data_IF_806611550313
#
_entry.id   IF_806611550313
#
_cell.length_a   1.000
_cell.length_b   1.000
_cell.length_c   1.000
_cell.angle_alpha   90.00
_cell.angle_beta   90.00
_cell.angle_gamma   90.00
#
_symmetry.space_group_name_H-M   'P 1'
#
loop_
_entity.id
_entity.type
_entity.pdbx_description
1 polymer ?
#
# COMPACT_ATOMS: atom_id res chain seq x y z
N UNK A 1 12.11 -2.29 11.84
CA UNK A 1 11.83 -1.75 10.97
C UNK A 1 11.80 -2.74 9.93
N UNK A 2 10.53 -2.62 9.05
CA UNK A 2 10.54 -3.50 8.01
C UNK A 2 9.93 -2.98 6.74
N UNK A 3 10.28 -3.28 5.60
CA UNK A 3 9.91 -3.10 4.27
C UNK A 3 9.47 -4.04 3.47
N UNK A 4 7.96 -3.56 2.82
CA UNK A 4 7.22 -4.63 1.65
C UNK A 4 7.28 -3.93 0.31
N UNK A 5 7.64 -5.25 -0.38
CA UNK A 5 7.34 -4.70 -1.84
C UNK A 5 7.30 -5.23 -2.12
N UNK A 6 5.82 -5.21 -3.65
CA UNK A 6 5.27 -5.76 -4.10
C UNK A 6 5.16 -5.08 -5.87
N UNK A 7 3.58 -5.72 -6.38
CA UNK A 7 3.64 -5.30 -7.81
C UNK A 7 1.72 -4.80 -7.28
N UNK A 8 1.71 -3.81 -7.74
CA UNK A 8 0.03 -2.91 -7.97
C UNK A 8 -0.28 -3.07 -9.09
N UNK A 9 -1.52 -3.55 -9.36
CA UNK A 9 -2.12 -3.46 -10.32
C UNK A 9 -3.34 -2.90 -10.27
N UNK A 10 -4.39 -2.13 -10.74
CA UNK A 10 -5.13 -0.80 -10.77
C UNK A 10 -5.77 -0.37 -11.56
N UNK A 11 -6.66 -1.10 -12.29
CA UNK A 11 -7.58 -1.27 -13.21
C UNK A 11 -6.70 -0.36 -14.51
N UNK A 12 -6.66 0.39 -15.33
CA UNK A 12 -5.72 0.96 -16.36
C UNK A 12 -4.63 1.82 -15.60
N UNK A 13 -4.67 2.43 -14.46
CA UNK A 13 -4.30 3.44 -13.73
C UNK A 13 -2.96 2.77 -13.40
N UNK A 14 -3.07 1.65 -12.74
CA UNK A 14 -1.66 0.61 -12.34
C UNK A 14 -1.57 -0.64 -13.11
N UNK A 15 -0.80 -0.70 -13.87
CA UNK A 15 -0.47 -2.13 -15.00
C UNK A 15 0.90 -2.45 -14.74
N UNK A 16 0.77 -3.47 -13.26
CA UNK A 16 2.30 -4.21 -13.11
C UNK A 16 3.28 -2.69 -12.46
N UNK A 17 2.60 -2.17 -11.77
CA UNK A 17 3.40 -0.75 -11.30
C UNK A 17 3.95 -0.98 -9.77
N UNK A 18 5.84 -0.86 -9.52
CA UNK A 18 5.45 -1.10 -8.01
C UNK A 18 5.33 -0.21 -6.93
N UNK A 19 4.74 -0.91 -5.86
CA UNK A 19 4.59 -0.32 -5.23
C UNK A 19 5.49 -0.65 -4.17
N UNK A 20 5.58 0.15 -2.37
CA UNK A 20 6.49 0.04 -1.35
C UNK A 20 5.83 0.13 -0.25
N UNK A 21 5.74 -0.76 0.98
CA UNK A 21 4.78 -0.06 2.60
C UNK A 21 6.66 0.03 3.24
N UNK A 22 6.31 1.00 3.97
CA UNK A 22 7.25 0.82 5.45
C UNK A 22 7.03 1.10 6.37
N UNK A 23 7.12 -0.15 7.26
CA UNK A 23 6.58 0.04 8.87
C UNK A 23 7.88 0.35 9.77
N UNK A 24 7.85 1.04 10.89
CA UNK A 24 8.62 1.77 11.44
C UNK A 24 8.71 0.43 13.41
N UNK A 25 7.53 0.24 13.79
CA UNK A 25 7.67 -0.93 14.98
C UNK A 25 7.16 -2.07 14.70
N UNK A 26 5.70 -2.37 13.83
CA UNK A 26 4.75 -3.70 13.61
C UNK A 26 4.02 -3.32 12.85
N UNK A 27 3.03 -4.54 12.71
CA UNK A 27 1.77 -4.16 11.49
C UNK A 27 0.80 -4.12 12.65
N UNK A 28 0.22 -3.23 13.25
CA UNK A 28 -0.99 -3.45 14.33
C UNK A 28 -1.94 -2.31 13.73
N UNK A 29 -3.35 -2.49 13.81
CA UNK A 29 -4.25 -1.27 14.28
C UNK A 29 -3.50 0.12 15.03
N UNK A 30 -4.07 1.18 13.64
CA UNK A 30 -3.12 2.08 14.57
C UNK A 30 -1.83 2.70 14.00
N UNK A 31 -1.02 1.51 13.48
CA UNK A 31 0.45 2.11 13.50
C UNK A 31 1.00 2.88 11.85
N UNK A 32 1.54 3.22 12.03
CA UNK A 32 1.59 4.38 11.04
C UNK A 32 2.87 3.72 10.01
N UNK A 33 2.35 4.37 9.00
CA UNK A 33 2.85 3.58 7.47
C UNK A 33 3.50 4.18 6.56
N UNK A 34 4.08 3.99 5.81
CA UNK A 34 4.26 4.89 4.35
C UNK A 34 4.16 4.16 3.00
N UNK A 35 3.11 4.86 1.95
CA UNK A 35 3.00 3.58 1.29
C UNK A 35 4.04 4.25 0.11
N UNK A 36 4.53 4.37 -1.09
CA UNK A 36 4.64 4.44 -2.27
C UNK A 36 4.14 3.65 -3.26
N UNK A 37 3.83 4.41 -4.18
CA UNK A 37 3.38 3.58 -5.70
C UNK A 37 3.65 4.66 -6.68
N UNK A 38 3.63 3.91 -7.48
CA UNK A 38 4.09 4.26 -9.53
C UNK A 38 2.50 3.93 -9.79
N UNK A 39 2.04 5.22 -10.32
CA UNK A 39 0.80 5.31 -11.83
C UNK A 39 1.18 4.50 -12.94
N UNK A 40 0.79 3.52 -13.85
CA UNK A 40 1.19 3.83 -15.29
C UNK A 40 0.71 4.98 -15.56
N UNK A 41 -0.38 5.69 -15.48
CA UNK A 41 -1.19 6.88 -16.13
C UNK A 41 -2.33 7.17 -14.63
N UNK A 42 -1.91 8.35 -14.74
CA UNK A 42 -3.25 8.78 -13.28
C UNK A 42 -4.50 9.31 -14.07
N UNK A 43 -5.57 9.75 -13.34
CA UNK A 43 -6.42 10.45 -13.86
C UNK A 43 -6.13 11.67 -14.57
N UNK A 44 -5.38 12.65 -14.57
CA UNK A 44 -4.69 14.02 -15.03
C UNK A 44 -3.89 13.33 -16.54
N UNK A 45 -3.46 12.09 -16.55
CA UNK A 45 -3.19 11.61 -17.31
C UNK A 45 -1.50 11.99 -17.27
N UNK A 46 -0.80 12.24 -15.91
CA UNK A 46 0.33 12.17 -15.82
C UNK A 46 1.00 10.63 -16.43
N UNK A 47 1.87 10.44 -17.06
CA UNK A 47 2.48 8.76 -16.95
C UNK A 47 3.75 8.57 -16.02
N UNK A 48 3.58 7.69 -15.23
CA UNK A 48 5.03 7.27 -14.18
C UNK A 48 5.20 8.18 -13.28
N UNK A 49 3.55 8.68 -12.70
CA UNK A 49 3.87 9.23 -11.75
C UNK A 49 3.76 8.74 -10.50
N UNK A 50 4.80 9.29 -9.47
CA UNK A 50 4.87 8.68 -8.35
C UNK A 50 4.31 9.24 -7.18
N UNK A 51 3.74 8.34 -5.97
CA UNK A 51 2.68 9.24 -5.02
C UNK A 51 3.51 8.68 -3.73
N UNK A 52 3.44 9.40 -3.03
CA UNK A 52 3.82 8.94 -1.52
C UNK A 52 2.85 9.76 -0.53
N UNK A 53 2.32 8.35 0.17
CA UNK A 53 1.45 8.47 1.21
C UNK A 53 1.40 7.86 2.48
N UNK A 54 1.03 8.64 3.65
CA UNK A 54 1.22 8.52 5.00
C UNK A 54 -0.23 8.17 5.61
N UNK A 55 -0.14 7.03 6.41
CA UNK A 55 -1.62 6.59 6.81
C UNK A 55 -1.05 5.60 8.01
N UNK A 56 -2.61 5.27 8.66
CA UNK A 56 -2.55 4.31 9.49
C UNK A 56 -3.11 2.85 9.28
N UNK A 57 -2.24 2.06 9.72
CA UNK A 57 -3.39 0.61 9.73
C UNK A 57 -4.74 0.77 10.24
N UNK A 58 -5.75 0.21 9.40
CA UNK A 58 -7.09 -0.15 9.59
C UNK A 58 -7.45 -1.34 10.06
N UNK A 59 -6.99 -2.65 9.68
CA UNK A 59 -6.95 -3.72 10.25
C UNK A 59 -6.08 -4.77 9.58
N UNK A 60 -5.67 -5.74 10.65
CA UNK A 60 -4.66 -6.70 10.40
C UNK A 60 -5.26 -7.95 10.35
N UNK A 61 -5.05 -8.77 9.06
CA UNK A 61 -5.54 -10.39 8.84
C UNK A 61 -4.57 -11.20 9.10
N UNK A 62 -4.47 -11.99 10.47
CA UNK A 62 -3.86 -13.38 10.18
C UNK A 62 -3.72 -13.89 9.39
N UNK A 63 -2.47 -14.44 8.58
CA UNK A 63 -2.57 -15.45 8.04
C UNK A 63 -2.20 -16.72 8.25
N UNK A 64 -2.29 -17.36 9.49
CA UNK A 64 -1.74 -18.37 10.16
C UNK A 64 -0.04 -18.87 9.39
N UNK A 65 0.43 -18.03 8.79
CA UNK A 65 1.71 -18.19 8.04
C UNK A 65 2.57 -17.42 8.64
N UNK A 66 3.73 -17.98 9.37
CA UNK A 66 4.79 -17.12 10.18
C UNK A 66 5.40 -15.93 8.67
N UNK A 67 5.36 -15.23 9.58
CA UNK A 67 5.74 -13.29 8.48
C UNK A 67 4.79 -13.13 7.20
N UNK A 68 3.81 -13.91 7.30
CA UNK A 68 2.78 -13.29 5.96
C UNK A 68 1.79 -12.18 6.84
N UNK A 69 1.77 -10.62 6.11
CA UNK A 69 0.90 -9.52 6.88
C UNK A 69 -0.19 -9.47 5.82
N UNK A 70 -1.39 -9.74 5.82
CA UNK A 70 -2.51 -9.05 5.03
C UNK A 70 -3.35 -7.79 6.11
N UNK A 71 -2.79 -6.48 5.33
CA UNK A 71 -3.25 -5.70 5.93
C UNK A 71 -4.11 -4.07 4.91
N UNK A 72 -5.21 -3.95 6.07
CA UNK A 72 -5.85 -2.86 4.81
C UNK A 72 -5.68 -1.32 5.64
N UNK A 73 -5.55 -0.63 4.63
CA UNK A 73 -5.07 0.49 5.50
C UNK A 73 -6.01 1.88 4.47
N UNK A 74 -6.59 2.91 4.76
CA UNK A 74 -6.97 3.62 3.98
C UNK A 74 -6.76 5.18 3.56
N UNK A 75 -6.46 5.84 2.34
CA UNK A 75 -6.46 7.43 2.22
C UNK A 75 -8.01 7.79 2.29
N UNK A 76 -7.73 8.70 3.73
CA UNK A 76 -8.89 9.67 3.63
C UNK A 76 -10.03 9.30 3.10
N UNK A 77 -10.85 8.27 3.36
CA UNK A 77 -11.76 7.22 3.07
C UNK A 77 -12.07 7.09 1.34
N UNK A 78 -10.99 7.44 0.50
CA UNK A 78 -11.21 7.52 -1.12
C UNK A 78 -10.86 6.42 -1.50
N UNK A 79 -8.96 5.81 -0.99
CA UNK A 79 -8.82 4.56 -1.67
C UNK A 79 -8.61 3.49 -0.62
N UNK A 80 -9.03 2.30 -0.89
CA UNK A 80 -8.45 0.98 0.06
C UNK A 80 -7.27 0.58 -0.50
N UNK A 81 -6.60 -0.11 -0.04
CA UNK A 81 -5.41 -0.83 0.36
C UNK A 81 -5.37 -2.37 0.82
N UNK A 82 -6.00 -3.57 -0.51
CA UNK A 82 -6.16 -4.69 0.69
C UNK A 82 -4.39 -5.20 -0.17
N UNK A 83 -3.51 -4.96 1.03
CA UNK A 83 -2.29 -5.87 1.05
C UNK A 83 -2.03 -7.05 1.36
N UNK A 84 -1.33 -7.85 0.35
CA UNK A 84 -1.87 -9.77 0.72
C UNK A 84 -0.05 -10.23 0.60
#
# INVERSE_FOLDING_TARGET
>A
MSIYRGKMNWYEYAQNEEFTVTFLYGASPNDPINLYWQWTKDAAGEIKGNVLYQTTITSVTQTGIPGEVKFNCTDNNYYKFDIT
#
